data_IF_694509715129
#
_entry.id   IF_694509715129
#
_cell.length_a   1.000
_cell.length_b   1.000
_cell.length_c   1.000
_cell.angle_alpha   90.00
_cell.angle_beta   90.00
_cell.angle_gamma   90.00
#
_symmetry.space_group_name_H-M   'P 1'
#
loop_
_entity.id
_entity.type
_entity.pdbx_description
1 polymer ?
#
# COMPACT_ATOMS: atom_id res chain seq x y z
N UNK A 1 -10.51 -6.54 36.14
CA UNK A 1 -10.48 -5.26 35.08
C UNK A 1 -10.44 -4.25 36.15
N UNK A 2 -9.19 -2.96 36.10
CA UNK A 2 -9.56 -1.95 36.48
C UNK A 2 -10.40 -0.86 35.52
N UNK A 3 -10.50 0.14 35.98
CA UNK A 3 -11.36 1.36 34.98
C UNK A 3 -9.94 1.76 34.48
N UNK A 4 -8.85 1.75 35.23
CA UNK A 4 -7.82 1.97 34.45
C UNK A 4 -7.32 1.16 32.99
N UNK A 5 -7.64 0.27 33.22
CA UNK A 5 -7.36 -1.20 32.12
C UNK A 5 -8.12 -1.06 30.76
N UNK A 6 -9.35 -0.53 31.57
CA UNK A 6 -10.33 -0.55 30.74
C UNK A 6 -10.39 0.99 29.64
N UNK A 7 -9.68 1.96 30.48
CA UNK A 7 -9.44 3.18 29.83
C UNK A 7 -8.19 2.78 28.47
N UNK A 8 -7.15 1.97 28.96
CA UNK A 8 -6.20 2.16 28.00
C UNK A 8 -6.01 1.02 26.86
N UNK A 9 -7.27 0.17 27.09
CA UNK A 9 -7.67 -0.69 25.85
C UNK A 9 -8.64 0.31 24.90
N UNK A 10 -9.55 1.17 25.25
CA UNK A 10 -9.76 2.20 24.73
C UNK A 10 -9.22 2.94 23.55
N UNK A 11 -8.03 3.34 24.11
CA UNK A 11 -7.00 4.56 23.33
C UNK A 11 -6.15 3.73 22.44
N UNK A 12 -6.13 2.08 22.81
CA UNK A 12 -5.07 1.59 21.88
C UNK A 12 -6.04 1.12 20.96
N UNK A 13 -7.40 0.32 21.08
CA UNK A 13 -8.23 0.54 19.81
C UNK A 13 -8.38 1.81 19.16
N UNK A 14 -8.52 2.91 19.95
CA UNK A 14 -8.84 3.97 18.78
C UNK A 14 -7.74 4.12 17.84
N UNK A 15 -6.58 3.96 18.61
CA UNK A 15 -5.21 4.28 17.61
C UNK A 15 -4.95 3.22 16.28
N UNK A 16 -5.68 2.10 16.94
CA UNK A 16 -5.73 0.81 15.49
C UNK A 16 -6.23 1.37 14.74
N UNK A 17 -7.48 1.69 14.87
CA UNK A 17 -9.12 2.23 14.13
C UNK A 17 -8.52 3.00 13.08
N UNK A 18 -7.67 3.99 14.13
CA UNK A 18 -7.42 5.14 13.24
C UNK A 18 -6.40 4.97 12.20
N UNK A 19 -5.67 4.15 12.56
CA UNK A 19 -4.23 3.81 11.53
C UNK A 19 -4.98 3.30 10.52
N UNK A 20 -5.40 2.25 10.51
CA UNK A 20 -6.39 1.44 9.61
C UNK A 20 -7.73 2.44 8.65
N UNK A 21 -8.13 3.53 9.23
CA UNK A 21 -8.76 4.67 8.15
C UNK A 21 -7.60 5.31 7.67
N UNK A 22 -6.78 5.58 8.26
CA UNK A 22 -5.44 6.59 7.54
C UNK A 22 -5.04 5.52 6.49
N UNK A 23 -4.59 4.36 6.29
CA UNK A 23 -3.62 3.41 5.51
C UNK A 23 -4.84 3.28 4.41
N UNK A 24 -5.97 2.87 4.57
CA UNK A 24 -7.28 3.22 3.83
C UNK A 24 -7.16 4.34 2.77
N UNK A 25 -7.23 5.19 3.04
CA UNK A 25 -7.10 6.93 3.00
C UNK A 25 -5.26 6.71 1.76
N UNK A 26 -4.69 6.38 2.48
CA UNK A 26 -3.18 6.61 1.62
C UNK A 26 -3.40 6.17 0.59
N UNK A 27 -3.78 4.62 0.39
CA UNK A 27 -4.23 3.95 -0.84
C UNK A 27 -4.59 4.70 -1.61
N UNK A 28 -5.88 5.60 -1.63
CA UNK A 28 -6.83 6.02 -2.60
C UNK A 28 -5.90 7.54 -2.42
N UNK A 29 -5.66 8.11 -2.01
CA UNK A 29 -4.54 9.47 -2.08
C UNK A 29 -3.72 8.70 -3.48
N UNK A 30 -2.99 7.86 -3.03
CA UNK A 30 -1.62 7.06 -3.45
C UNK A 30 -2.26 6.71 -5.34
N UNK A 31 -2.85 6.06 -5.48
CA UNK A 31 -3.49 5.93 -6.19
C UNK A 31 -4.04 7.15 -6.84
N UNK A 32 -4.65 8.07 -6.50
CA UNK A 32 -5.28 9.22 -7.40
C UNK A 32 -3.87 9.79 -8.11
N UNK A 33 -2.95 9.67 -7.16
CA UNK A 33 -1.40 11.00 -7.23
C UNK A 33 -0.41 9.85 -8.72
N UNK A 34 -0.69 8.49 -8.27
CA UNK A 34 -0.05 7.50 -9.63
C UNK A 34 -0.59 8.02 -10.69
N UNK A 35 -2.03 8.16 -11.09
CA UNK A 35 -2.93 8.44 -12.08
C UNK A 35 -2.47 9.29 -12.87
N UNK A 36 -2.44 10.70 -11.58
CA UNK A 36 -2.44 12.09 -12.06
C UNK A 36 -0.23 12.06 -12.65
N UNK A 37 0.32 11.78 -12.13
CA UNK A 37 1.46 11.43 -12.38
C UNK A 37 1.86 10.79 -13.75
N UNK A 38 0.90 9.34 -13.87
CA UNK A 38 1.16 8.74 -15.13
C UNK A 38 0.78 9.72 -16.73
N UNK A 39 -0.33 10.65 -16.07
CA UNK A 39 -0.66 11.35 -16.92
C UNK A 39 0.14 12.42 -17.36
N UNK A 40 1.50 13.11 -16.49
CA UNK A 40 1.63 14.03 -17.01
C UNK A 40 2.95 13.26 -17.37
N UNK A 41 3.61 12.21 -16.85
CA UNK A 41 4.58 11.19 -17.57
C UNK A 41 4.56 10.83 -18.71
N UNK A 42 3.25 10.49 -19.34
CA UNK A 42 2.76 10.09 -20.51
C UNK A 42 2.85 10.87 -21.90
N UNK A 43 3.30 12.27 -21.44
CA UNK A 43 4.00 13.13 -22.41
C UNK A 43 5.58 13.33 -22.29
N UNK A 44 6.16 12.60 -21.52
CA UNK A 44 7.84 12.53 -21.78
C UNK A 44 8.10 10.84 -22.02
N UNK A 45 9.64 10.76 -22.86
CA UNK A 45 10.21 9.53 -23.92
C UNK A 45 10.49 8.59 -22.24
N UNK A 46 10.37 6.82 -23.07
CA UNK A 46 10.95 5.84 -22.53
C UNK A 46 11.67 5.85 -21.08
N UNK A 47 11.83 5.32 -20.05
CA UNK A 47 12.49 5.72 -18.80
C UNK A 47 13.61 4.83 -19.04
N UNK A 48 14.25 5.49 -18.38
CA UNK A 48 15.81 4.23 -18.76
C UNK A 48 15.52 4.06 -16.61
N UNK A 49 16.32 3.21 -16.13
CA UNK A 49 16.81 2.92 -14.56
C UNK A 49 16.96 3.95 -14.05
N UNK A 50 17.58 5.17 -14.42
CA UNK A 50 17.74 6.18 -13.48
C UNK A 50 16.65 6.96 -13.47
N UNK A 51 15.49 6.93 -14.28
CA UNK A 51 14.06 6.92 -14.40
C UNK A 51 13.43 7.02 -13.26
N UNK A 52 13.61 5.70 -12.96
CA UNK A 52 12.83 5.29 -11.44
C UNK A 52 13.19 5.61 -10.99
N UNK A 53 14.63 6.23 -10.29
CA UNK A 53 14.78 7.11 -9.27
C UNK A 53 14.33 8.26 -9.28
N UNK A 54 13.89 9.25 -10.33
CA UNK A 54 13.45 10.23 -10.33
C UNK A 54 11.41 10.27 -9.91
N UNK A 55 11.15 8.74 -10.15
CA UNK A 55 9.64 8.86 -9.47
C UNK A 55 9.82 9.33 -8.20
N UNK A 56 8.54 9.73 -7.91
CA UNK A 56 8.64 10.35 -6.28
C UNK A 56 8.59 8.74 -5.39
N UNK A 57 8.85 8.83 -4.29
CA UNK A 57 8.62 7.99 -3.29
C UNK A 57 7.19 7.05 -3.02
N UNK A 58 5.71 8.32 -2.73
CA UNK A 58 4.91 7.68 -3.10
C UNK A 58 3.97 6.91 -3.71
N UNK A 59 4.70 7.39 -5.34
CA UNK A 59 4.17 6.84 -6.45
C UNK A 59 5.05 5.43 -7.08
N UNK A 60 6.11 5.15 -6.63
CA UNK A 60 6.90 3.88 -6.39
C UNK A 60 6.73 2.96 -5.29
N UNK A 61 6.12 3.37 -4.31
CA UNK A 61 5.77 2.58 -3.43
C UNK A 61 3.90 2.36 -2.66
N UNK A 62 3.50 3.00 -4.18
CA UNK A 62 1.93 2.71 -4.85
C UNK A 62 1.96 1.55 -5.89
N UNK A 63 3.44 1.48 -6.26
CA UNK A 63 3.26 0.48 -7.54
C UNK A 63 3.71 -0.80 -6.75
N UNK A 64 4.50 -0.63 -5.85
CA UNK A 64 5.54 -1.78 -5.30
C UNK A 64 3.83 -2.59 -4.70
N UNK A 65 2.94 -1.88 -3.72
CA UNK A 65 1.82 -2.60 -3.27
C UNK A 65 0.99 -3.14 -4.19
N UNK A 66 0.88 -2.45 -5.86
CA UNK A 66 -0.05 -3.01 -7.08
C UNK A 66 0.39 -4.49 -7.06
N UNK A 67 1.93 -4.40 -7.94
CA UNK A 67 2.90 -5.28 -8.20
C UNK A 67 2.46 -6.62 -7.06
N UNK A 68 2.80 -6.53 -5.38
CA UNK A 68 2.83 -7.27 -4.68
C UNK A 68 1.34 -7.98 -3.94
N UNK A 69 0.27 -6.83 -4.74
CA UNK A 69 -1.32 -7.47 -4.22
C UNK A 69 -1.43 -8.55 -5.74
N UNK A 70 -0.91 -8.04 -7.34
CA UNK A 70 -1.53 -8.98 -8.27
C UNK A 70 -0.33 -10.19 -8.14
N UNK A 71 0.47 -10.21 -7.72
CA UNK A 71 1.26 -11.45 -7.05
C UNK A 71 0.78 -12.28 -6.22
N UNK A 72 0.15 -11.66 -5.28
CA UNK A 72 -0.89 -12.54 -4.19
C UNK A 72 -2.24 -12.92 -4.81
N UNK A 73 -2.72 -12.68 -5.73
CA UNK A 73 -3.91 -12.72 -6.44
C UNK A 73 -3.35 -13.65 -7.64
N UNK A 74 -2.13 -13.56 -8.55
CA UNK A 74 -2.05 -14.80 -8.81
C UNK A 74 -1.53 -15.87 -8.25
N UNK A 75 -1.13 -16.11 -7.71
CA UNK A 75 -0.64 -16.99 -6.30
C UNK A 75 -2.03 -17.79 -5.61
N UNK A 76 -2.51 -16.72 -5.49
CA UNK A 76 -3.88 -17.38 -5.15
C UNK A 76 -5.16 -18.02 -6.03
N UNK A 77 -4.81 -17.12 -7.44
CA UNK A 77 -5.35 -17.91 -8.58
C UNK A 77 -4.84 -19.76 -9.22
N UNK A 78 -3.62 -19.16 -8.99
CA UNK A 78 -2.94 -20.76 -9.07
C UNK A 78 -3.04 -21.97 -7.94
N UNK A 79 -2.89 -21.52 -6.76
CA UNK A 79 -3.72 -22.38 -5.78
C UNK A 79 -4.50 -22.92 -5.91
N UNK A 80 -6.04 -22.13 -6.65
CA UNK A 80 -7.04 -22.60 -6.95
C UNK A 80 -7.46 -23.38 -7.59
N UNK A 81 -6.93 -22.80 -8.91
CA UNK A 81 -6.77 -23.52 -10.05
C UNK A 81 -6.20 -25.26 -9.74
N UNK A 82 -5.01 -25.45 -9.29
CA UNK A 82 -4.51 -26.57 -8.55
C UNK A 82 -5.33 -27.01 -7.55
N UNK A 83 -6.06 -26.59 -6.63
CA UNK A 83 -7.48 -27.21 -6.31
C UNK A 83 -8.49 -27.98 -7.12
N UNK A 84 -9.14 -26.91 -8.00
CA UNK A 84 -9.89 -27.71 -8.99
C UNK A 84 -9.12 -28.50 -10.20
N UNK A 85 -7.89 -28.78 -10.59
CA UNK A 85 -7.34 -29.89 -11.37
C UNK A 85 -7.37 -30.91 -9.94
N UNK A 86 -7.25 -31.08 -8.95
CA UNK A 86 -7.23 -32.07 -8.00
C UNK A 86 -8.64 -32.44 -7.85
N UNK A 87 -9.74 -31.74 -7.32
CA UNK A 87 -11.08 -32.33 -7.48
C UNK A 87 -11.67 -32.97 -8.68
N UNK A 88 -10.88 -32.78 -9.76
CA UNK A 88 -11.37 -33.09 -11.18
C UNK A 88 -10.64 -34.51 -11.06
N UNK A 89 -9.60 -34.99 -10.51
CA UNK A 89 -8.50 -35.98 -11.09
C UNK A 89 -9.25 -36.45 -9.32
N UNK A 90 -10.55 -37.41 -9.68
CA UNK A 90 -10.76 -38.33 -8.42
C UNK A 90 -9.42 -39.16 -7.94
N UNK A 91 -9.41 -38.99 -6.24
CA UNK A 91 -8.84 -39.99 -5.40
C UNK A 91 -7.70 -40.67 -5.75
N UNK A 92 -7.26 -40.58 -6.92
CA UNK A 92 -5.81 -41.61 -6.75
C UNK A 92 -4.55 -41.32 -7.06
N UNK A 93 -4.19 -40.33 -6.45
CA UNK A 93 -2.36 -40.05 -6.51
C UNK A 93 -2.39 -38.56 -5.93
N UNK A 94 -2.79 -37.93 -5.31
CA UNK A 94 -2.20 -37.25 -4.15
C UNK A 94 -0.80 -37.29 -3.79
N UNK A 95 0.15 -37.00 -4.48
CA UNK A 95 1.79 -36.42 -3.62
C UNK A 95 1.42 -35.30 -2.39
N UNK A 96 1.44 -35.87 -1.33
CA UNK A 96 1.23 -35.11 -0.01
C UNK A 96 2.31 -34.10 -0.24
N UNK A 97 2.39 -32.38 0.24
CA UNK A 97 2.25 -31.41 0.33
C UNK A 97 3.16 -31.25 1.64
N UNK A 98 4.38 -31.49 1.69
CA UNK A 98 4.79 -31.04 2.85
C UNK A 98 3.56 -30.48 4.24
N UNK A 99 3.45 -31.28 5.48
CA UNK A 99 2.58 -30.72 5.98
C UNK A 99 3.29 -29.95 6.81
N UNK A 100 4.06 -29.01 6.70
CA UNK A 100 4.83 -27.88 7.81
C UNK A 100 4.92 -26.80 7.14
N UNK A 101 4.16 -26.13 5.80
CA UNK A 101 3.78 -25.13 5.33
C UNK A 101 2.29 -24.91 5.61
N UNK A 102 1.50 -25.62 5.54
CA UNK A 102 0.31 -25.70 6.35
C UNK A 102 -0.13 -25.04 7.72
N UNK A 103 1.18 -25.75 8.64
CA UNK A 103 0.87 -25.73 9.96
C UNK A 103 1.06 -24.08 10.44
N UNK A 104 2.15 -23.53 9.32
CA UNK A 104 2.13 -21.88 9.76
C UNK A 104 1.36 -21.11 9.57
N UNK A 105 0.57 -21.29 8.34
CA UNK A 105 -0.17 -20.41 7.77
C UNK A 105 -1.81 -20.13 9.06
N UNK A 106 -1.63 -21.33 9.42
CA UNK A 106 -2.92 -21.52 10.89
C UNK A 106 -2.53 -20.85 12.15
N UNK A 107 -1.35 -20.85 12.41
CA UNK A 107 -1.14 -20.50 13.55
C UNK A 107 -0.59 -19.27 13.73
N UNK A 108 -0.79 -18.57 12.88
CA UNK A 108 -0.96 -17.00 13.16
C UNK A 108 -0.17 -16.31 13.51
N UNK A 109 1.13 -17.07 13.49
CA UNK A 109 2.83 -16.41 13.79
C UNK A 109 3.00 -15.18 12.72
N UNK A 110 2.48 -14.55 12.14
CA UNK A 110 2.44 -13.26 11.57
C UNK A 110 3.90 -12.55 12.32
N UNK A 111 5.03 -13.24 12.69
CA UNK A 111 6.70 -12.70 12.86
C UNK A 111 7.30 -12.75 11.71
N UNK A 112 6.56 -11.34 11.12
CA UNK A 112 7.58 -10.33 10.50
C UNK A 112 7.55 -10.28 8.78
N UNK A 113 6.26 -10.62 8.50
CA UNK A 113 5.98 -11.15 6.87
C UNK A 113 6.08 -9.75 6.28
N UNK A 114 7.13 -8.53 6.58
CA UNK A 114 7.01 -7.89 5.62
C UNK A 114 9.12 -8.28 5.17
N UNK A 115 9.81 -8.95 5.18
CA UNK A 115 10.95 -9.32 5.19
C UNK A 115 11.50 -10.83 4.84
N UNK A 116 10.35 -10.95 3.49
CA UNK A 116 10.44 -11.70 2.52
C UNK A 116 10.27 -10.88 1.31
N UNK A 117 11.66 -10.55 0.75
CA UNK A 117 11.15 -9.32 -0.32
C UNK A 117 13.37 -9.67 -0.76
N UNK A 118 13.99 -10.48 -1.60
CA UNK A 118 15.57 -9.99 -1.42
C UNK A 118 16.08 -11.59 -1.59
N UNK A 119 15.94 -12.45 -2.25
CA UNK A 119 16.01 -13.51 -3.54
C UNK A 119 16.60 -13.45 -4.57
N UNK A 120 17.01 -12.23 -5.19
CA UNK A 120 17.03 -11.91 -6.70
C UNK A 120 17.82 -10.90 -6.79
N UNK A 121 19.08 -10.98 -7.51
CA UNK A 121 19.98 -10.61 -7.61
C UNK A 121 20.53 -8.92 -7.93
N UNK A 122 19.19 -8.39 -8.25
CA UNK A 122 19.40 -7.03 -8.88
C UNK A 122 18.41 -5.77 -8.38
N UNK A 123 18.49 -5.42 -7.03
CA UNK A 123 17.74 -4.66 -6.05
C UNK A 123 18.65 -3.25 -5.47
N UNK A 124 19.28 -2.54 -5.99
CA UNK A 124 19.89 -1.76 -5.39
C UNK A 124 18.34 -0.92 -4.51
N UNK A 125 19.25 -1.22 -3.19
CA UNK A 125 18.25 -0.82 -1.94
C UNK A 125 17.62 0.47 -1.99
N UNK A 126 16.65 0.74 -2.37
CA UNK A 126 15.62 1.79 -2.02
C UNK A 126 15.25 2.63 -0.56
N UNK A 127 16.63 3.10 -0.08
CA UNK A 127 16.56 3.21 1.14
C UNK A 127 15.18 4.42 1.53
N UNK A 128 15.01 5.32 0.41
CA UNK A 128 14.38 6.34 0.66
C UNK A 128 12.74 5.87 0.57
N UNK A 129 12.50 4.76 -0.49
CA UNK A 129 11.11 3.65 -0.27
C UNK A 129 10.94 3.29 1.21
N UNK A 130 11.98 2.60 1.93
CA UNK A 130 12.23 1.78 3.20
C UNK A 130 11.62 3.14 4.01
N UNK A 131 12.32 4.19 4.34
CA UNK A 131 12.22 4.87 5.31
C UNK A 131 10.67 5.05 5.07
N UNK A 132 10.13 5.90 4.00
CA UNK A 132 8.66 6.25 3.33
C UNK A 132 7.82 5.06 4.17
N UNK A 133 8.45 3.79 4.16
CA UNK A 133 6.89 2.52 4.17
C UNK A 133 7.24 2.60 5.67
N UNK A 134 8.47 2.83 6.46
CA UNK A 134 8.26 2.54 7.98
C UNK A 134 7.83 3.64 8.65
N UNK A 135 7.17 5.04 8.14
CA UNK A 135 6.59 5.97 9.20
C UNK A 135 5.21 5.56 9.09
N UNK A 136 4.26 5.83 10.05
CA UNK A 136 2.71 5.55 10.05
C UNK A 136 1.97 5.78 9.13
N UNK A 137 0.98 5.33 8.82
CA UNK A 137 0.03 5.29 7.87
C UNK A 137 -0.39 7.01 8.08
N UNK A 138 -0.56 7.65 9.10
CA UNK A 138 -0.98 8.95 8.97
C UNK A 138 0.19 9.51 8.13
N UNK A 139 1.44 9.67 8.62
CA UNK A 139 2.59 10.75 8.03
C UNK A 139 2.58 10.24 6.70
N UNK A 140 2.46 9.25 5.98
CA UNK A 140 2.53 8.99 4.58
C UNK A 140 1.47 9.36 4.03
N UNK A 141 0.01 9.41 4.66
CA UNK A 141 -1.42 10.24 4.02
C UNK A 141 -1.16 11.75 4.17
N UNK A 142 -0.48 11.95 4.54
CA UNK A 142 0.03 13.17 5.22
C UNK A 142 0.74 13.86 4.01
N UNK A 143 2.10 13.06 3.53
CA UNK A 143 3.12 12.99 3.06
C UNK A 143 2.90 13.13 1.52
N UNK A 144 1.74 12.27 0.77
CA UNK A 144 1.26 11.91 -0.07
C UNK A 144 -0.35 13.00 -0.29
N UNK A 145 -0.98 13.50 0.29
CA UNK A 145 -1.72 14.99 0.43
C UNK A 145 -0.92 16.04 -0.02
N UNK A 146 0.12 16.07 0.33
CA UNK A 146 0.79 17.06 0.45
C UNK A 146 1.25 17.89 -1.24
N UNK A 147 2.00 16.17 -1.63
CA UNK A 147 2.49 16.29 -2.66
C UNK A 147 1.67 15.98 -3.72
N UNK A 148 0.13 15.54 -3.29
CA UNK A 148 -0.81 15.99 -5.00
C UNK A 148 -1.03 17.87 -4.83
N UNK A 149 -1.25 18.59 -3.90
CA UNK A 149 -1.33 19.64 -3.73
C UNK A 149 -0.43 20.50 -4.61
N UNK A 150 1.14 20.01 -4.11
CA UNK A 150 2.39 21.14 -4.64
C UNK A 150 2.38 20.67 -6.13
N UNK A 151 2.38 19.08 -6.49
CA UNK A 151 2.23 18.58 -8.18
C UNK A 151 1.14 19.52 -8.80
N UNK A 152 -0.08 19.00 -8.24
CA UNK A 152 -0.96 18.88 -9.64
C UNK A 152 -2.16 19.77 -9.12
N UNK A 153 -2.00 20.26 -8.05
CA UNK A 153 -3.07 21.91 -7.39
C UNK A 153 -3.79 20.67 -6.80
N UNK A 154 -3.99 19.37 -6.73
CA UNK A 154 -5.29 18.80 -6.65
C UNK A 154 -5.11 18.79 -5.10
N UNK A 155 -6.76 18.48 -4.47
CA UNK A 155 -7.07 18.79 -3.02
C UNK A 155 -7.86 16.94 -2.80
N UNK A 156 -6.97 16.23 -2.21
CA UNK A 156 -7.90 14.67 -1.99
C UNK A 156 -8.94 14.84 -0.92
N UNK A 157 -9.22 15.60 0.20
CA UNK A 157 -10.24 16.07 0.56
C UNK A 157 -11.39 16.66 0.10
N UNK A 158 -11.20 17.81 -0.56
CA UNK A 158 -12.22 18.29 -1.81
C UNK A 158 -12.53 17.24 -2.94
N UNK A 159 -11.47 16.40 -3.08
CA UNK A 159 -11.78 15.79 -4.71
C UNK A 159 -11.54 16.55 -5.50
N UNK A 160 -11.27 17.46 -5.97
CA UNK A 160 -10.81 18.56 -7.17
C UNK A 160 -9.40 19.20 -7.07
N UNK A 161 -9.34 19.07 -8.54
CA UNK A 161 -8.12 19.53 -9.44
C UNK A 161 -8.42 21.24 -9.08
N UNK A 162 -7.24 21.99 -8.92
CA UNK A 162 -7.54 23.80 -8.50
C UNK A 162 -6.91 24.09 -10.30
N UNK A 163 -7.13 25.69 -10.23
CA UNK A 163 -6.10 26.35 -11.76
C UNK A 163 -4.86 26.32 -11.19
N UNK A 164 -4.67 26.96 -9.89
CA UNK A 164 -3.34 27.51 -9.30
C UNK A 164 -2.88 27.00 -8.18
N UNK A 165 -1.76 27.53 -7.55
CA UNK A 165 -0.94 26.90 -6.35
C UNK A 165 -1.74 27.69 -5.21
N UNK A 166 -2.20 28.48 -5.35
CA UNK A 166 -3.48 29.04 -3.99
C UNK A 166 -4.33 28.15 -3.77
N UNK A 167 -4.87 27.31 -4.83
CA UNK A 167 -5.77 26.46 -4.40
C UNK A 167 -7.53 27.42 -3.86
N UNK A 168 -7.68 28.41 -4.93
CA UNK A 168 -8.58 29.45 -4.14
C UNK A 168 -10.34 28.92 -4.05
N UNK A 169 -10.48 28.89 -2.16
CA UNK A 169 -11.35 28.11 -2.04
C UNK A 169 -11.79 26.41 -1.55
N UNK A 170 -10.14 26.04 -1.01
CA UNK A 170 -9.81 25.09 -0.59
C UNK A 170 -9.53 25.48 0.91
N UNK A 171 -10.04 24.50 1.58
CA UNK A 171 -9.88 24.92 3.34
C UNK A 171 -9.12 24.71 3.83
N UNK A 172 -8.16 24.04 3.50
CA UNK A 172 -6.91 23.72 3.83
C UNK A 172 -6.41 22.27 3.53
N UNK A 173 -5.25 21.83 4.35
CA UNK A 173 -4.60 20.83 4.23
C UNK A 173 -5.29 19.18 4.90
N UNK A 174 -5.27 19.95 5.77
CA UNK A 174 -5.95 18.62 6.43
C UNK A 174 -7.36 18.18 6.44
N UNK A 175 -7.67 17.22 6.56
CA UNK A 175 -9.49 16.59 6.73
C UNK A 175 -10.16 17.28 7.40
N UNK A 176 -9.86 17.83 8.67
CA UNK A 176 -10.64 18.30 9.60
C UNK A 176 -11.20 19.56 9.28
N UNK A 177 -10.46 20.16 8.19
CA UNK A 177 -11.12 21.16 7.58
C UNK A 177 -12.26 20.87 6.51
N UNK A 178 -12.62 20.13 6.22
CA UNK A 178 -13.55 19.91 4.91
C UNK A 178 -14.49 18.51 5.30
N UNK A 179 -14.92 18.88 6.37
CA UNK A 179 -16.21 18.30 7.05
C UNK A 179 -16.46 16.84 6.57
#
# INVERSE_FOLDING_TARGET
MTTEDAGDFRVRMAREKAEKVAEGRGRAAGRVGETLYAQMASGGEEKTEEGEREVPVFVRAVRAEQRAKEERMARGREKAARLARMEVQGEEGGEGLDDDEADVVARGETVRGLQGIGDGEDEEEDAELEEFLTLSAEERLERTVRWLRQEFHYCFWCKAQYDDEEMEGCPGVGEEVHG
#
